data_IF_905180910516
#
_entry.id   IF_905180910516
#
_cell.length_a   1.000
_cell.length_b   1.000
_cell.length_c   1.000
_cell.angle_alpha   90.00
_cell.angle_beta   90.00
_cell.angle_gamma   90.00
#
_symmetry.space_group_name_H-M   'P 1'
#
loop_
_entity.id
_entity.type
_entity.pdbx_description
1 polymer ?
#
# COMPACT_ATOMS: atom_id res chain seq x y z
N UNK A 1 -15.55 24.81 32.24
CA UNK A 1 -14.31 24.76 31.02
C UNK A 1 -15.43 25.45 30.17
N UNK A 2 -14.84 26.35 28.98
CA UNK A 2 -15.68 26.24 28.12
C UNK A 2 -15.64 25.17 26.69
N UNK A 3 -16.39 24.44 26.47
CA UNK A 3 -16.24 23.57 25.02
C UNK A 3 -15.60 24.15 24.05
N UNK A 4 -14.76 23.68 23.21
CA UNK A 4 -14.47 24.69 22.35
C UNK A 4 -15.75 24.16 21.16
N UNK A 5 -15.77 25.18 20.30
CA UNK A 5 -16.91 25.31 18.88
C UNK A 5 -15.50 24.98 17.91
N UNK A 6 -16.46 24.55 16.75
CA UNK A 6 -15.87 24.10 15.31
C UNK A 6 -16.36 24.55 14.28
N UNK A 7 -16.37 25.55 13.63
CA UNK A 7 -16.76 26.45 12.35
C UNK A 7 -16.59 25.90 11.18
N UNK A 8 -17.14 25.53 10.39
CA UNK A 8 -16.89 24.69 9.25
C UNK A 8 -17.52 25.82 8.01
N UNK A 9 -16.97 25.54 7.00
CA UNK A 9 -17.68 26.36 5.53
C UNK A 9 -16.48 25.26 4.58
N UNK A 10 -18.16 24.84 3.83
CA UNK A 10 -17.71 24.36 2.30
C UNK A 10 -17.73 24.94 1.46
N UNK A 11 -16.96 25.10 0.02
CA UNK A 11 -17.32 25.54 -1.22
C UNK A 11 -17.78 24.81 -1.63
N UNK A 12 -18.27 25.19 -2.94
CA UNK A 12 -19.49 23.91 -3.99
C UNK A 12 -18.10 23.33 -4.58
N UNK A 13 -18.73 21.90 -5.00
CA UNK A 13 -17.63 21.07 -5.63
C UNK A 13 -17.12 21.40 -6.58
N UNK A 14 -18.10 22.06 -7.78
CA UNK A 14 -17.82 21.77 -8.68
C UNK A 14 -16.83 23.06 -9.24
N UNK A 15 -16.93 24.23 -8.07
CA UNK A 15 -16.11 25.61 -8.35
C UNK A 15 -14.65 24.96 -9.41
N UNK A 16 -14.25 26.24 -10.04
CA UNK A 16 -12.60 25.82 -10.47
C UNK A 16 -12.28 27.09 -9.59
N UNK A 17 -10.83 26.96 -9.53
CA UNK A 17 -10.27 27.74 -9.27
C UNK A 17 -10.10 28.89 -8.80
N UNK A 18 -10.56 29.84 -10.26
CA UNK A 18 -10.60 31.51 -10.57
C UNK A 18 -12.07 31.37 -9.58
N UNK A 19 -12.98 30.57 -9.18
CA UNK A 19 -13.94 30.92 -8.64
C UNK A 19 -14.05 31.08 -7.24
N UNK A 20 -13.25 30.01 -6.57
CA UNK A 20 -12.88 29.60 -5.03
C UNK A 20 -11.64 31.32 -5.00
N UNK A 21 -10.87 31.62 -5.76
CA UNK A 21 -9.98 32.93 -5.59
C UNK A 21 -11.20 33.96 -5.09
N UNK A 22 -11.89 34.22 -6.68
CA UNK A 22 -12.89 35.26 -6.54
C UNK A 22 -13.69 35.54 -5.32
N UNK A 23 -14.29 34.17 -4.66
CA UNK A 23 -15.05 33.91 -3.32
C UNK A 23 -14.04 34.45 -2.39
N UNK A 24 -13.01 33.86 -1.68
CA UNK A 24 -11.84 34.33 -1.02
C UNK A 24 -11.50 36.09 -0.72
N UNK A 25 -11.27 37.00 -2.24
CA UNK A 25 -11.32 38.06 -2.31
C UNK A 25 -12.55 38.83 -2.06
N UNK A 26 -13.73 38.27 -1.79
CA UNK A 26 -15.06 38.77 -1.35
C UNK A 26 -15.23 38.41 -0.22
N UNK A 27 -14.11 37.69 0.61
CA UNK A 27 -14.04 37.20 2.16
C UNK A 27 -13.73 38.09 2.94
N UNK A 28 -12.58 38.79 2.27
CA UNK A 28 -11.86 39.55 3.22
C UNK A 28 -11.19 39.28 4.65
N UNK A 29 -11.96 39.09 5.34
CA UNK A 29 -11.70 38.69 6.33
C UNK A 29 -12.54 36.82 6.70
N UNK A 30 -11.77 36.21 8.04
CA UNK A 30 -12.98 35.18 8.34
C UNK A 30 -14.04 35.32 9.02
N UNK A 31 -14.65 36.87 8.86
CA UNK A 31 -16.05 37.10 9.86
C UNK A 31 -17.01 36.96 8.60
N UNK A 32 -16.36 37.18 7.09
CA UNK A 32 -17.23 37.82 6.32
C UNK A 32 -17.56 36.02 5.40
N UNK A 33 -17.28 34.77 6.05
CA UNK A 33 -17.82 33.62 5.46
C UNK A 33 -18.53 33.01 6.43
N UNK A 34 -19.57 32.28 5.81
CA UNK A 34 -20.97 31.95 6.04
C UNK A 34 -20.35 30.33 6.91
N UNK A 35 -20.28 30.38 7.77
CA UNK A 35 -19.75 29.21 8.65
C UNK A 35 -21.04 28.69 9.07
N UNK A 36 -20.83 27.46 9.08
CA UNK A 36 -21.74 26.60 9.83
C UNK A 36 -20.98 25.68 11.20
N UNK A 37 -21.64 26.09 12.43
CA UNK A 37 -21.24 24.96 13.70
C UNK A 37 -20.87 23.99 13.67
N UNK A 38 -20.25 23.16 13.34
CA UNK A 38 -20.13 21.70 13.29
C UNK A 38 -20.13 20.91 15.23
N UNK A 39 -20.66 19.62 15.18
CA UNK A 39 -20.39 19.09 16.62
C UNK A 39 -19.55 17.80 15.93
N UNK A 40 -18.69 16.97 16.46
CA UNK A 40 -17.77 16.03 16.26
C UNK A 40 -18.93 14.72 16.89
N UNK A 41 -18.69 13.42 16.38
CA UNK A 41 -19.37 12.56 16.64
C UNK A 41 -19.20 11.83 17.63
N UNK A 42 -19.39 10.97 18.43
CA UNK A 42 -18.45 10.25 19.65
C UNK A 42 -17.10 9.48 19.19
N UNK A 43 -16.97 9.37 17.92
CA UNK A 43 -15.66 8.65 17.41
C UNK A 43 -14.84 10.36 17.31
N UNK A 44 -14.70 11.60 17.06
CA UNK A 44 -13.78 13.03 17.39
C UNK A 44 -14.00 13.40 15.22
N UNK A 45 -15.09 12.94 14.59
CA UNK A 45 -15.29 12.67 12.92
C UNK A 45 -15.97 13.81 12.76
N UNK A 46 -15.67 14.92 12.25
CA UNK A 46 -15.74 16.26 12.35
C UNK A 46 -17.69 16.67 10.83
N UNK A 47 -16.76 15.56 10.46
CA UNK A 47 -17.77 15.75 8.78
C UNK A 47 -18.54 14.68 8.72
N UNK A 48 -20.06 15.18 9.11
CA UNK A 48 -21.07 13.26 9.34
C UNK A 48 -22.28 13.18 8.31
N UNK A 49 -22.41 14.34 7.51
CA UNK A 49 -23.38 14.45 6.60
C UNK A 49 -23.85 13.33 5.96
N UNK A 50 -23.14 12.32 5.89
CA UNK A 50 -23.16 11.06 5.12
C UNK A 50 -22.85 9.72 5.97
N UNK A 51 -22.81 9.91 6.99
CA UNK A 51 -22.14 8.82 7.79
C UNK A 51 -23.63 8.46 8.73
N UNK A 52 -24.01 6.47 8.33
CA UNK A 52 -25.00 6.20 8.85
C UNK A 52 -24.43 6.06 9.87
N UNK A 53 -25.53 6.24 11.20
CA UNK A 53 -24.15 5.87 12.66
C UNK A 53 -24.41 4.24 12.80
N UNK A 54 -25.89 3.43 12.36
CA UNK A 54 -26.38 2.22 12.31
C UNK A 54 -25.47 0.90 11.74
N UNK A 55 -24.23 1.76 10.67
CA UNK A 55 -23.62 0.70 9.97
C UNK A 55 -22.73 0.22 10.90
N UNK A 56 -22.02 0.44 12.32
CA UNK A 56 -21.78 0.10 13.56
C UNK A 56 -22.40 -0.95 14.31
N UNK A 57 -23.93 -0.78 13.89
CA UNK A 57 -24.57 -2.40 14.46
C UNK A 57 -24.92 -3.90 13.43
N UNK A 58 -23.88 -3.69 12.09
CA UNK A 58 -24.09 -5.03 11.34
C UNK A 58 -22.83 -5.54 11.65
N UNK A 59 -23.37 -6.60 11.16
CA UNK A 59 -21.89 -7.79 11.51
C UNK A 59 -20.99 -7.22 10.32
N UNK A 60 -19.38 -7.70 11.04
CA UNK A 60 -18.19 -7.33 10.37
C UNK A 60 -17.94 -8.26 9.33
N UNK A 61 -17.68 -7.69 8.34
CA UNK A 61 -17.33 -8.54 7.15
C UNK A 61 -15.82 -9.30 7.78
N UNK A 62 -14.99 -8.52 8.40
CA UNK A 62 -13.56 -8.93 8.65
C UNK A 62 -13.11 -7.68 9.63
N UNK A 63 -12.47 -8.43 10.93
CA UNK A 63 -11.79 -7.61 11.58
C UNK A 63 -10.52 -8.32 12.14
N UNK A 64 -9.47 -7.40 12.60
CA UNK A 64 -7.81 -7.93 12.88
C UNK A 64 -8.33 -8.31 13.80
N UNK A 65 -8.67 -8.26 14.63
CA UNK A 65 -8.85 -8.53 15.97
C UNK A 65 -9.11 -10.00 15.84
N UNK A 66 -10.28 -10.40 15.88
CA UNK A 66 -10.92 -11.84 15.31
C UNK A 66 -10.02 -12.64 14.57
N UNK A 67 -9.22 -12.06 13.35
CA UNK A 67 -8.08 -12.90 12.51
C UNK A 67 -7.06 -13.33 13.64
N UNK A 68 -7.07 -12.81 14.94
CA UNK A 68 -6.17 -13.76 15.58
C UNK A 68 -6.93 -14.44 16.64
N UNK A 69 -7.67 -14.44 16.77
CA UNK A 69 -8.85 -15.67 18.07
C UNK A 69 -9.11 -16.58 16.82
N UNK A 70 -8.52 -18.10 17.02
CA UNK A 70 -8.92 -19.02 16.62
C UNK A 70 -9.88 -19.79 17.01
N UNK A 71 -10.61 -18.58 17.55
CA UNK A 71 -12.16 -19.58 18.94
C UNK A 71 -13.10 -19.82 17.69
N UNK A 72 -14.46 -20.25 18.18
CA UNK A 72 -16.08 -20.61 17.49
C UNK A 72 -16.95 -19.57 17.43
N UNK A 73 -16.40 -18.25 18.51
CA UNK A 73 -17.03 -17.14 19.04
C UNK A 73 -16.86 -15.86 17.79
N UNK A 74 -16.45 -16.16 16.48
CA UNK A 74 -16.21 -14.73 15.29
C UNK A 74 -17.26 -14.09 14.78
N UNK A 75 -17.06 -13.27 15.44
CA UNK A 75 -18.76 -12.17 15.11
C UNK A 75 -18.45 -11.76 13.65
N UNK A 76 -17.48 -11.54 13.27
CA UNK A 76 -16.96 -11.73 11.48
C UNK A 76 -17.47 -12.60 10.56
N UNK A 77 -17.96 -11.43 9.15
CA UNK A 77 -18.46 -12.76 8.25
C UNK A 77 -16.91 -13.75 7.72
N UNK A 78 -15.97 -13.34 7.23
CA UNK A 78 -14.75 -14.04 6.96
C UNK A 78 -13.61 -13.70 8.37
N UNK A 79 -13.28 -14.80 8.35
CA UNK A 79 -11.93 -15.09 9.15
C UNK A 79 -10.88 -14.69 7.97
N UNK A 80 -10.61 -15.02 7.09
CA UNK A 80 -9.35 -15.19 6.50
C UNK A 80 -9.93 -13.84 5.19
N UNK A 81 -8.93 -12.70 5.27
CA UNK A 81 -8.93 -11.61 4.45
C UNK A 81 -7.32 -10.90 4.29
N UNK A 82 -7.55 -10.76 3.37
CA UNK A 82 -6.10 -9.62 3.04
C UNK A 82 -6.09 -8.57 2.15
N UNK A 83 -5.32 -6.97 1.92
CA UNK A 83 -4.90 -6.53 1.39
C UNK A 83 -4.42 -7.13 -0.23
N UNK A 84 -4.88 -6.46 -1.33
CA UNK A 84 -4.22 -6.66 -2.52
C UNK A 84 -2.21 -6.66 -2.05
N UNK A 85 -1.81 -7.18 -3.30
CA UNK A 85 -0.25 -6.96 -3.32
C UNK A 85 0.63 -5.58 -3.70
N UNK A 86 1.28 -5.17 -2.51
CA UNK A 86 2.04 -3.86 -2.90
C UNK A 86 3.58 -4.67 -3.37
N UNK A 87 3.95 -4.08 -4.70
CA UNK A 87 5.22 -4.60 -4.92
C UNK A 87 6.10 -3.23 -5.17
N UNK A 88 5.77 -2.24 -4.25
CA UNK A 88 6.45 -0.80 -4.87
C UNK A 88 7.62 -0.56 -5.59
N UNK A 89 7.52 -1.83 -7.17
CA UNK A 89 8.75 -2.07 -8.06
C UNK A 89 7.52 -2.75 -9.12
N UNK A 90 6.50 -2.06 -9.27
CA UNK A 90 5.38 -2.72 -10.49
C UNK A 90 6.34 -3.20 -11.87
N UNK A 91 7.41 -2.15 -12.39
CA UNK A 91 7.67 -2.06 -13.62
C UNK A 91 8.80 -3.43 -13.85
N UNK A 92 9.35 -4.24 -12.62
CA UNK A 92 10.25 -5.08 -12.56
C UNK A 92 9.31 -6.24 -12.04
N UNK A 93 7.91 -5.97 -11.84
CA UNK A 93 7.87 -7.57 -11.21
C UNK A 93 6.55 -7.88 -11.71
N UNK A 94 5.91 -6.97 -12.98
CA UNK A 94 4.79 -7.53 -13.25
C UNK A 94 4.96 -7.21 -15.09
N UNK A 95 4.50 -7.69 -16.03
CA UNK A 95 4.33 -7.84 -17.37
C UNK A 95 3.43 -8.03 -18.16
N UNK A 96 2.95 -7.72 -19.00
CA UNK A 96 1.67 -8.19 -20.00
C UNK A 96 2.49 -9.81 -20.44
N UNK A 97 3.11 -9.67 -21.12
CA UNK A 97 4.31 -10.85 -21.93
C UNK A 97 5.11 -11.49 -20.52
N UNK A 98 4.87 -12.79 -20.20
CA UNK A 98 5.94 -13.60 -19.44
C UNK A 98 6.92 -13.61 -19.55
N UNK A 99 7.36 -13.48 -20.67
CA UNK A 99 8.94 -13.63 -21.44
C UNK A 99 9.36 -12.31 -21.10
N UNK A 100 8.98 -11.77 -21.38
CA UNK A 100 9.52 -9.99 -20.71
C UNK A 100 9.58 -9.99 -19.37
N UNK A 101 8.62 -10.43 -18.31
CA UNK A 101 8.54 -10.16 -16.76
C UNK A 101 9.55 -10.92 -16.40
N UNK A 102 10.14 -12.34 -17.03
CA UNK A 102 10.96 -13.40 -16.78
C UNK A 102 12.46 -12.86 -16.90
N UNK A 103 12.68 -11.83 -18.14
CA UNK A 103 13.66 -11.57 -18.64
C UNK A 103 14.15 -9.91 -17.52
N UNK A 104 12.85 -8.92 -17.58
CA UNK A 104 13.06 -8.28 -16.06
C UNK A 104 13.39 -8.88 -14.54
N UNK A 105 13.08 -9.65 -14.41
CA UNK A 105 12.90 -10.41 -13.04
C UNK A 105 14.42 -11.05 -12.78
N UNK A 106 15.01 -12.08 -13.76
CA UNK A 106 16.46 -12.37 -14.08
C UNK A 106 17.58 -10.90 -14.02
N UNK A 107 17.22 -9.97 -14.79
CA UNK A 107 18.02 -9.08 -14.42
C UNK A 107 18.08 -8.18 -13.26
N UNK A 108 17.03 -8.07 -12.42
CA UNK A 108 16.83 -7.23 -11.39
C UNK A 108 17.90 -8.41 -9.97
N UNK A 109 17.45 -9.70 -10.70
CA UNK A 109 17.84 -10.88 -9.04
C UNK A 109 19.75 -10.53 -9.54
N UNK A 110 20.15 -11.01 -10.97
CA UNK A 110 21.71 -10.61 -11.53
C UNK A 110 21.83 -9.36 -10.67
N UNK A 111 21.45 -8.16 -10.60
CA UNK A 111 22.17 -6.66 -10.29
C UNK A 111 21.96 -6.93 -8.91
N UNK A 112 20.74 -7.20 -7.85
CA UNK A 112 20.87 -7.60 -6.45
C UNK A 112 21.44 -8.45 -6.42
N UNK A 113 22.27 -9.79 -6.54
CA UNK A 113 23.28 -10.39 -6.35
C UNK A 113 24.70 -10.29 -6.24
N UNK A 114 24.92 -9.29 -7.59
CA UNK A 114 26.10 -8.64 -7.25
C UNK A 114 26.48 -7.55 -6.56
N UNK A 115 25.35 -6.78 -5.92
CA UNK A 115 25.32 -6.06 -4.83
C UNK A 115 25.90 -6.97 -3.46
N UNK A 116 25.00 -7.89 -3.21
CA UNK A 116 24.95 -8.50 -2.34
C UNK A 116 26.47 -9.29 -1.82
N UNK A 117 27.00 -9.48 -3.31
CA UNK A 117 28.16 -10.31 -3.12
C UNK A 117 29.82 -9.06 -3.11
N UNK A 118 29.52 -7.89 -3.65
CA UNK A 118 30.24 -6.65 -3.20
C UNK A 118 30.01 -6.44 -1.66
N UNK A 119 28.67 -6.48 -1.06
CA UNK A 119 28.32 -6.00 0.08
C UNK A 119 29.09 -7.57 1.49
N UNK A 120 29.23 -8.81 0.86
CA UNK A 120 30.22 -9.66 1.55
C UNK A 120 31.20 -9.26 1.56
N UNK A 121 31.87 -8.52 0.53
CA UNK A 121 33.66 -8.41 0.77
C UNK A 121 34.00 -7.32 1.83
N UNK A 122 32.60 -6.51 2.35
CA UNK A 122 33.29 -5.60 3.29
C UNK A 122 33.23 -6.14 4.72
N UNK A 123 34.63 -5.86 5.42
CA UNK A 123 34.75 -6.08 6.90
C UNK A 123 34.54 -5.00 8.06
N UNK A 124 33.99 -4.24 7.29
CA UNK A 124 33.51 -2.89 8.26
C UNK A 124 31.98 -2.82 7.99
N UNK A 125 31.15 -2.22 9.29
CA UNK A 125 29.62 -1.67 8.88
C UNK A 125 29.90 -0.52 8.39
N UNK A 126 29.04 -0.21 6.87
CA UNK A 126 28.93 0.40 5.88
C UNK A 126 27.34 1.17 5.81
N UNK A 127 27.26 2.83 5.86
CA UNK A 127 25.78 2.65 5.40
C UNK A 127 25.42 2.49 4.03
N UNK A 128 24.26 1.81 4.34
CA UNK A 128 23.95 0.72 2.79
C UNK A 128 23.06 1.92 1.98
N UNK A 129 22.98 3.32 2.28
CA UNK A 129 22.27 4.10 1.34
C UNK A 129 23.18 4.69 0.38
N UNK A 130 24.16 4.93 1.17
CA UNK A 130 25.62 5.47 0.29
C UNK A 130 26.59 4.52 -0.07
N UNK A 131 25.69 2.85 0.02
CA UNK A 131 26.39 1.77 -0.84
C UNK A 131 26.23 1.25 -2.14
N UNK A 132 24.84 1.22 -1.88
CA UNK A 132 24.05 0.87 -2.78
C UNK A 132 24.09 1.84 -4.29
N UNK A 133 23.87 0.97 -5.59
CA UNK A 133 23.55 1.47 -6.87
C UNK A 133 21.93 2.16 -6.28
N UNK A 134 21.92 3.47 -6.64
CA UNK A 134 20.29 4.02 -6.30
C UNK A 134 19.97 4.47 -7.66
N UNK A 135 20.74 3.86 -9.02
CA UNK A 135 19.60 4.04 -10.48
C UNK A 135 18.32 2.88 -10.33
N UNK A 136 17.26 2.94 -10.37
CA UNK A 136 16.18 2.83 -10.42
C UNK A 136 16.32 1.39 -11.52
N UNK A 137 16.82 2.16 -12.59
CA UNK A 137 16.94 1.05 -13.55
C UNK A 137 17.81 -0.51 -13.37
N UNK A 138 18.56 -0.13 -12.10
CA UNK A 138 19.63 -1.30 -11.45
C UNK A 138 19.08 -1.62 -10.84
N UNK A 139 18.57 -1.36 -9.45
CA UNK A 139 17.31 -2.12 -8.71
C UNK A 139 16.81 -0.85 -8.28
N UNK A 140 15.66 -1.11 -7.84
CA UNK A 140 14.39 -0.28 -7.73
C UNK A 140 14.62 -1.01 -5.90
N UNK A 141 15.07 -0.42 -5.29
CA UNK A 141 14.95 -0.62 -3.54
C UNK A 141 14.26 -0.63 -2.75
N UNK A 142 13.94 -1.13 -1.87
CA UNK A 142 12.66 -1.41 -1.17
C UNK A 142 13.59 -1.49 0.73
N UNK A 143 12.79 -1.00 1.56
CA UNK A 143 14.07 -1.28 3.10
C UNK A 143 13.48 -2.92 3.18
N UNK A 144 12.76 -3.59 3.09
CA UNK A 144 13.07 -5.38 2.83
C UNK A 144 14.33 -5.81 2.05
N UNK A 145 14.42 -4.87 0.81
CA UNK A 145 15.66 -5.47 -0.29
C UNK A 145 16.67 -4.93 0.63
N UNK A 146 17.11 -4.02 1.04
CA UNK A 146 18.17 -3.20 1.86
C UNK A 146 18.36 -4.14 2.96
N UNK A 147 17.36 -4.78 3.60
CA UNK A 147 17.62 -5.57 5.07
C UNK A 147 18.00 -7.17 4.44
N UNK A 148 17.34 -7.14 3.49
CA UNK A 148 17.80 -8.60 2.94
C UNK A 148 19.76 -8.83 2.12
N UNK A 149 19.94 -7.52 1.95
CA UNK A 149 21.32 -7.47 1.69
C UNK A 149 21.98 -6.96 3.01
N UNK A 150 21.72 -6.70 4.00
CA UNK A 150 22.70 -6.77 5.13
C UNK A 150 22.93 -7.98 5.30
N UNK A 151 22.05 -8.93 5.43
CA UNK A 151 22.03 -10.11 5.63
C UNK A 151 22.29 -11.57 4.90
N UNK A 152 23.12 -10.82 3.89
CA UNK A 152 23.52 -11.34 2.96
C UNK A 152 22.65 -12.26 2.05
N UNK A 153 20.94 -12.18 2.13
CA UNK A 153 20.34 -13.11 1.10
C UNK A 153 20.71 -13.19 -0.13
N UNK A 154 20.56 -14.02 -0.87
CA UNK A 154 20.94 -14.34 -2.06
C UNK A 154 19.56 -14.34 -2.69
N UNK A 155 19.33 -14.35 -3.77
CA UNK A 155 17.84 -14.39 -4.74
C UNK A 155 18.10 -15.45 -5.74
N UNK A 156 17.88 -16.55 -6.05
CA UNK A 156 17.18 -16.89 -7.44
C UNK A 156 15.45 -16.92 -8.17
N UNK A 157 16.10 -16.86 -9.40
CA UNK A 157 15.23 -17.25 -9.74
C UNK A 157 14.39 -18.64 -10.16
N UNK A 158 13.15 -18.71 -9.81
CA UNK A 158 12.36 -19.75 -9.81
C UNK A 158 10.45 -19.24 -10.66
N UNK A 159 10.64 -19.92 -11.98
CA UNK A 159 9.92 -20.10 -13.17
C UNK A 159 8.44 -20.29 -12.01
N UNK A 160 8.75 -21.35 -11.10
CA UNK A 160 7.49 -21.61 -10.25
C UNK A 160 6.95 -20.38 -8.98
N UNK A 161 7.32 -18.95 -9.70
CA UNK A 161 6.97 -18.14 -8.61
C UNK A 161 5.54 -17.52 -9.76
N UNK A 162 6.27 -17.42 -11.28
CA UNK A 162 5.48 -16.69 -11.66
C UNK A 162 3.62 -17.31 -12.04
N UNK A 163 2.77 -16.31 -11.88
CA UNK A 163 1.25 -15.77 -11.60
C UNK A 163 0.52 -14.86 -12.36
N UNK A 164 -0.42 -15.68 -12.64
CA UNK A 164 -1.37 -14.99 -13.98
C UNK A 164 -1.96 -13.96 -12.14
N UNK A 165 -2.17 -12.59 -12.28
CA UNK A 165 -2.24 -11.63 -11.45
C UNK A 165 -3.66 -10.21 -12.39
N UNK A 166 -4.48 -10.29 -11.41
CA UNK A 166 -5.40 -9.05 -12.13
C UNK A 166 -4.55 -7.72 -11.23
N UNK A 167 -3.92 -6.57 -12.20
CA UNK A 167 -3.46 -5.77 -11.77
C UNK A 167 -4.10 -4.68 -11.52
N UNK A 168 -5.04 -4.36 -12.45
CA UNK A 168 -6.25 -3.38 -12.52
C UNK A 168 -7.78 -4.11 -12.82
N UNK A 169 -9.05 -3.54 -12.36
CA UNK A 169 -10.11 -4.11 -12.32
C UNK A 169 -9.88 -4.40 -14.52
N UNK A 170 -10.31 -5.54 -14.78
CA UNK A 170 -10.17 -6.33 -16.11
C UNK A 170 -9.08 -5.96 -16.82
N UNK A 171 -7.73 -5.99 -16.05
CA UNK A 171 -6.36 -5.63 -16.57
C UNK A 171 -5.80 -6.98 -16.08
N UNK A 172 -5.27 -7.72 -16.95
CA UNK A 172 -4.45 -9.12 -16.59
C UNK A 172 -2.92 -8.63 -16.95
N UNK A 173 -1.94 -9.04 -15.80
CA UNK A 173 -0.53 -9.18 -16.52
C UNK A 173 -0.24 -10.41 -15.42
N UNK A 174 1.16 -10.87 -15.79
CA UNK A 174 1.99 -11.63 -15.62
C UNK A 174 2.46 -11.14 -13.78
N UNK A 175 2.99 -11.83 -12.77
CA UNK A 175 3.30 -11.34 -11.78
C UNK A 175 4.46 -12.15 -11.22
N UNK A 176 5.34 -12.17 -10.81
CA UNK A 176 6.32 -12.94 -10.52
C UNK A 176 6.32 -12.36 -8.83
N UNK A 177 5.51 -13.76 -8.10
CA UNK A 177 5.38 -13.43 -6.91
C UNK A 177 6.45 -14.13 -5.46
N UNK A 178 7.28 -13.18 -5.41
CA UNK A 178 9.03 -13.37 -4.76
C UNK A 178 8.57 -12.12 -3.60
N UNK A 179 8.72 -13.21 -2.26
CA UNK A 179 8.69 -12.34 -0.63
C UNK A 179 9.44 -11.48 -0.55
N UNK A 180 10.66 -11.13 -1.06
CA UNK A 180 11.86 -10.36 -1.07
C UNK A 180 11.31 -9.32 -2.37
N UNK A 181 10.94 -9.50 -3.26
CA UNK A 181 10.51 -8.94 -4.33
C UNK A 181 9.43 -8.04 -3.96
N UNK A 182 8.55 -8.64 -3.32
CA UNK A 182 7.31 -7.78 -3.33
C UNK A 182 7.42 -7.13 -1.27
N UNK A 183 7.19 -6.06 -1.57
CA UNK A 183 7.30 -5.21 -0.52
C UNK A 183 5.53 -5.98 0.68
N UNK A 184 4.90 -6.50 0.24
CA UNK A 184 3.82 -7.19 1.22
C UNK A 184 4.31 -8.04 1.92
N UNK A 185 3.42 -7.32 3.62
CA UNK A 185 3.78 -7.85 5.06
C UNK A 185 3.29 -8.71 5.33
N UNK A 186 1.92 -8.83 4.37
CA UNK A 186 0.70 -10.07 4.85
C UNK A 186 1.16 -11.82 4.68
N UNK A 187 1.01 -12.31 5.17
CA UNK A 187 1.23 -14.02 4.91
C UNK A 187 -0.10 -14.24 3.75
N UNK A 188 -0.08 -14.39 2.37
CA UNK A 188 -1.13 -15.00 1.62
C UNK A 188 -1.26 -16.64 2.14
N UNK A 189 -0.25 -17.02 2.68
CA UNK A 189 -0.35 -18.86 2.95
C UNK A 189 -1.71 -19.37 3.14
N UNK A 190 -2.83 -18.80 3.51
CA UNK A 190 -3.97 -19.24 3.32
C UNK A 190 -4.73 -18.97 1.98
N UNK A 191 -4.64 -18.19 1.49
CA UNK A 191 -5.62 -17.45 0.42
C UNK A 191 -4.87 -18.11 -0.84
N UNK A 192 -3.45 -19.16 -0.83
CA UNK A 192 -3.20 -20.04 -1.99
C UNK A 192 -3.85 -21.34 -2.38
N UNK A 193 -4.36 -21.14 -3.09
CA UNK A 193 -4.86 -22.19 -3.75
C UNK A 193 -4.56 -21.93 -5.23
N UNK A 194 -3.86 -22.77 -5.56
CA UNK A 194 -3.32 -22.76 -6.78
C UNK A 194 -2.19 -21.95 -7.84
N UNK A 195 -2.30 -21.85 -9.27
CA UNK A 195 -1.62 -20.92 -10.49
C UNK A 195 -2.20 -19.69 -10.16
N UNK A 196 -2.71 -19.13 -9.74
CA UNK A 196 -4.08 -17.62 -9.84
C UNK A 196 -4.21 -17.04 -8.29
N UNK A 197 -3.92 -16.00 -8.77
CA UNK A 197 -3.44 -14.69 -7.53
C UNK A 197 -4.64 -13.95 -8.31
N UNK A 198 -5.74 -14.08 -7.31
CA UNK A 198 -7.45 -13.48 -7.26
C UNK A 198 -7.33 -12.56 -6.63
N UNK A 199 -6.70 -11.24 -6.23
CA UNK A 199 -6.71 -10.30 -5.12
C UNK A 199 -7.37 -9.16 -6.30
#
# INVERSE_FOLDING_TARGET
MRKAKIYYARMDEFWRKEQKLSSLEKFESIQDVDWEEIEPDSKYTWLTEDLESDFSSFIPIGSKEEKKEKGQDAKAIFQLFSLGIASNRDEWVFSFDELDLQNKVKRLIENYNIEVSRYSQQTSQVDIDRFINVDPTFVKWTDRLKTALQQREIISFDISKVRNSIYRPFIKKALYFDHLLLSTGQKFNGVKKGNRIEL
#
